data_IF_084019162909
#
_entry.id   IF_084019162909
#
_cell.length_a   1.000
_cell.length_b   1.000
_cell.length_c   1.000
_cell.angle_alpha   90.00
_cell.angle_beta   90.00
_cell.angle_gamma   90.00
#
_symmetry.space_group_name_H-M   'P 1'
#
loop_
_entity.id
_entity.type
_entity.pdbx_description
1 polymer ?
#
# COMPACT_ATOMS: atom_id res chain seq x y z
N UNK A 1 -9.23 -7.03 7.53
CA UNK A 1 -10.78 -6.97 7.70
C UNK A 1 -11.25 -7.53 5.85
N UNK A 2 -12.40 -8.36 6.00
CA UNK A 2 -12.87 -8.64 5.32
C UNK A 2 -14.71 -8.20 4.98
N UNK A 3 -14.75 -8.14 4.05
CA UNK A 3 -15.90 -7.79 3.19
C UNK A 3 -17.11 -8.71 3.42
N UNK A 4 -17.72 -8.52 3.91
CA UNK A 4 -19.04 -9.61 4.24
C UNK A 4 -20.35 -9.95 3.39
N UNK A 5 -20.59 -8.96 2.64
CA UNK A 5 -21.67 -8.33 1.96
C UNK A 5 -21.41 -7.20 1.04
N UNK A 6 -22.00 -6.92 -0.63
CA UNK A 6 -21.99 -5.93 -0.86
C UNK A 6 -22.89 -5.00 0.14
N UNK A 7 -22.24 -3.72 0.28
CA UNK A 7 -22.59 -2.89 1.05
C UNK A 7 -22.09 -2.31 2.21
N UNK A 8 -20.95 -2.21 2.17
CA UNK A 8 -20.01 -1.48 3.34
C UNK A 8 -20.39 -2.50 4.95
N UNK A 9 -20.88 -3.82 4.92
CA UNK A 9 -20.49 -4.50 6.27
C UNK A 9 -19.29 -5.40 6.00
N UNK A 10 -18.16 -5.00 7.24
CA UNK A 10 -16.84 -5.82 7.11
C UNK A 10 -16.93 -6.54 8.19
N UNK A 11 -15.65 -7.45 8.80
CA UNK A 11 -15.47 -7.89 9.77
C UNK A 11 -13.73 -7.76 10.28
N UNK A 12 -13.82 -7.29 10.92
CA UNK A 12 -12.53 -7.11 11.13
C UNK A 12 -11.95 -8.46 12.26
N UNK A 13 -10.64 -9.16 11.68
CA UNK A 13 -10.27 -10.52 11.99
C UNK A 13 -8.63 -10.02 12.63
N UNK A 14 -8.40 -9.94 13.88
CA UNK A 14 -6.99 -9.98 14.57
C UNK A 14 -6.68 -11.55 14.35
N UNK A 15 -5.76 -11.59 13.87
CA UNK A 15 -4.76 -13.12 14.32
C UNK A 15 -3.59 -12.92 14.47
N UNK A 16 -3.31 -14.05 15.42
CA UNK A 16 -1.30 -14.28 15.49
C UNK A 16 -0.59 -14.26 14.66
N UNK A 17 0.56 -13.62 14.11
CA UNK A 17 1.18 -13.45 13.10
C UNK A 17 2.24 -14.85 12.71
N UNK A 18 2.51 -15.37 14.14
CA UNK A 18 3.46 -16.56 14.42
C UNK A 18 2.88 -18.10 14.03
N UNK A 19 1.57 -17.88 14.66
CA UNK A 19 0.92 -19.06 14.83
C UNK A 19 -0.42 -19.10 13.79
N UNK A 20 -0.62 -18.15 13.01
CA UNK A 20 -1.73 -18.25 12.55
C UNK A 20 -2.96 -17.97 12.55
N UNK A 21 -3.27 -18.78 14.12
CA UNK A 21 -4.78 -18.71 14.33
C UNK A 21 -5.17 -16.77 14.95
N UNK A 22 -6.80 -17.27 14.58
CA UNK A 22 -7.51 -16.28 14.84
C UNK A 22 -7.95 -15.92 16.44
N UNK A 23 -7.50 -14.86 16.54
CA UNK A 23 -7.98 -14.70 18.57
C UNK A 23 -8.87 -14.31 18.24
N UNK A 24 -8.99 -13.24 17.56
CA UNK A 24 -10.53 -12.27 17.63
C UNK A 24 -11.21 -11.78 16.39
N UNK A 25 -12.82 -11.62 16.60
CA UNK A 25 -13.73 -11.36 15.05
C UNK A 25 -13.97 -10.63 15.58
N UNK A 26 -14.43 -9.17 15.30
CA UNK A 26 -16.00 -8.01 15.49
C UNK A 26 -15.82 -8.14 14.07
N UNK A 27 -17.46 -6.93 14.10
CA UNK A 27 -18.19 -6.23 13.24
C UNK A 27 -17.78 -5.22 12.73
N UNK A 28 -17.39 -5.01 11.73
CA UNK A 28 -17.45 -3.39 11.51
C UNK A 28 -15.51 -3.45 11.71
N UNK A 29 -15.42 -1.64 10.94
CA UNK A 29 -13.68 -1.04 10.70
C UNK A 29 -14.01 -0.48 11.49
N UNK A 30 -14.44 0.37 12.16
CA UNK A 30 -14.49 1.88 13.16
C UNK A 30 -13.50 1.42 14.59
N UNK A 31 -13.09 2.43 14.99
CA UNK A 31 -12.69 2.61 15.88
C UNK A 31 -13.59 1.65 17.11
N UNK A 32 -14.73 2.33 17.45
CA UNK A 32 -15.66 1.69 18.35
C UNK A 32 -15.86 0.32 18.05
N UNK A 33 -15.97 -0.40 17.22
CA UNK A 33 -16.07 -1.57 16.43
C UNK A 33 -15.11 -2.48 16.79
N UNK A 34 -13.04 -2.01 17.15
CA UNK A 34 -12.26 -2.52 17.35
C UNK A 34 -11.55 -2.53 18.38
N UNK A 35 -12.48 -1.45 18.98
CA UNK A 35 -11.98 -1.26 20.80
C UNK A 35 -12.48 -2.34 21.37
N UNK A 36 -13.56 -3.18 21.28
CA UNK A 36 -13.59 -4.45 22.14
C UNK A 36 -12.55 -5.47 22.11
N UNK A 37 -11.68 -5.48 20.94
CA UNK A 37 -10.90 -6.44 21.04
C UNK A 37 -9.53 -6.11 22.27
N UNK A 38 -9.03 -4.74 22.71
CA UNK A 38 -8.53 -4.37 23.61
C UNK A 38 -9.14 -4.65 24.98
N UNK A 39 -10.05 -4.52 25.09
CA UNK A 39 -11.08 -4.91 26.49
C UNK A 39 -10.66 -6.69 26.70
N UNK A 40 -11.57 -7.59 25.43
CA UNK A 40 -11.18 -8.40 25.82
C UNK A 40 -9.37 -9.29 25.86
N UNK A 41 -8.72 -8.38 25.38
CA UNK A 41 -7.13 -9.15 25.81
C UNK A 41 -6.34 -8.60 26.58
N UNK A 42 -7.10 -7.49 27.24
CA UNK A 42 -6.48 -6.71 28.85
C UNK A 42 -5.29 -6.20 28.62
N UNK A 43 -5.36 -5.54 29.56
CA UNK A 43 -3.72 -4.52 30.18
C UNK A 43 -2.69 -5.53 29.88
N UNK A 44 -1.97 -6.74 30.55
CA UNK A 44 -1.39 -7.30 30.04
C UNK A 44 -1.18 -7.87 28.67
N UNK A 45 -2.05 -8.22 28.31
CA UNK A 45 -1.98 -8.86 26.96
C UNK A 45 -2.05 -7.87 25.91
N UNK A 46 -2.49 -6.29 25.89
CA UNK A 46 -1.49 -5.25 25.30
C UNK A 46 -0.69 -4.69 25.71
N UNK A 47 0.29 -5.01 26.78
CA UNK A 47 1.61 -4.93 26.88
C UNK A 47 2.46 -5.52 26.15
N UNK A 48 1.90 -7.06 26.25
CA UNK A 48 2.61 -7.87 25.39
C UNK A 48 2.73 -7.61 24.04
N UNK A 49 1.96 -7.06 23.46
CA UNK A 49 2.06 -6.70 21.65
C UNK A 49 3.45 -6.03 21.27
N UNK A 50 4.04 -6.57 20.87
CA UNK A 50 5.51 -6.18 20.11
C UNK A 50 5.27 -5.35 18.80
N UNK A 51 4.27 -6.14 18.34
CA UNK A 51 4.13 -5.44 16.48
C UNK A 51 3.03 -5.50 16.26
N UNK A 52 2.71 -5.27 15.30
CA UNK A 52 1.30 -4.88 14.68
C UNK A 52 0.97 -4.44 13.30
N UNK A 53 0.79 -5.78 12.50
CA UNK A 53 0.81 -5.85 10.73
C UNK A 53 -0.90 -5.75 10.72
N UNK A 54 -1.11 -4.24 9.68
CA UNK A 54 -2.27 -4.39 9.66
C UNK A 54 -2.33 -3.27 8.13
N UNK A 55 -3.61 -3.25 7.62
CA UNK A 55 -3.33 -2.15 6.19
C UNK A 55 -3.65 -0.58 7.28
N UNK A 56 -3.57 0.34 5.93
CA UNK A 56 -3.52 1.52 6.56
C UNK A 56 -4.99 2.67 6.78
N UNK A 57 -5.38 1.57 8.25
CA UNK A 57 -6.87 1.48 8.19
C UNK A 57 -6.37 2.87 9.60
N UNK A 58 -6.66 4.30 9.22
CA UNK A 58 -6.60 4.80 10.55
C UNK A 58 -7.05 5.07 11.57
N UNK A 59 -8.44 4.43 11.75
CA UNK A 59 -9.14 3.86 12.48
C UNK A 59 -8.50 2.39 13.76
N UNK A 60 -8.01 1.77 13.15
CA UNK A 60 -7.08 0.60 13.59
C UNK A 60 -5.89 1.35 14.06
N UNK A 61 -4.69 2.14 13.49
CA UNK A 61 -4.01 2.92 13.78
C UNK A 61 -4.03 3.12 14.90
N UNK A 62 -5.03 4.06 14.76
CA UNK A 62 -5.44 5.26 16.27
C UNK A 62 -5.80 4.22 17.31
N UNK A 63 -6.16 3.11 17.52
CA UNK A 63 -6.81 1.80 18.70
C UNK A 63 -5.44 1.14 18.98
N UNK A 64 -4.48 1.15 18.24
CA UNK A 64 -3.57 0.17 18.94
C UNK A 64 -2.00 1.10 19.26
N UNK A 65 -2.12 2.39 18.32
CA UNK A 65 -1.39 3.60 19.72
C UNK A 65 -2.27 3.48 20.88
N UNK A 66 -3.65 4.04 20.99
CA UNK A 66 -4.28 4.25 22.39
C UNK A 66 -3.63 3.09 23.18
N UNK A 67 -4.02 1.75 23.03
CA UNK A 67 -4.01 1.02 24.01
C UNK A 67 -2.76 -0.36 23.61
N UNK A 68 -1.75 0.07 22.92
CA UNK A 68 -0.69 -0.91 22.71
C UNK A 68 0.61 0.15 21.98
N UNK A 69 0.48 1.56 23.25
CA UNK A 69 1.41 2.53 22.91
C UNK A 69 3.35 2.15 22.36
N UNK A 70 3.86 0.65 22.60
CA UNK A 70 4.96 0.28 23.12
C UNK A 70 5.40 -0.91 21.29
N UNK A 71 3.85 -0.76 20.85
CA UNK A 71 3.70 -1.74 19.80
C UNK A 71 4.00 -1.24 18.47
N UNK A 72 5.22 -1.80 17.89
CA UNK A 72 5.64 -1.34 16.32
C UNK A 72 4.32 -1.38 15.30
N UNK A 73 3.88 -0.40 14.87
CA UNK A 73 3.08 -0.81 13.74
C UNK A 73 3.96 -0.81 12.59
N UNK A 74 3.18 -1.86 11.31
CA UNK A 74 3.57 -2.34 10.31
C UNK A 74 2.71 -2.29 9.00
N UNK A 75 2.85 -1.26 8.25
CA UNK A 75 1.31 -1.21 7.30
C UNK A 75 1.90 -2.42 6.36
N UNK A 76 0.56 -3.34 5.69
CA UNK A 76 0.97 -3.78 4.57
C UNK A 76 1.37 -3.30 3.30
N UNK A 77 2.36 -4.20 2.59
CA UNK A 77 3.27 -3.80 1.55
C UNK A 77 2.04 -3.67 0.37
N UNK A 78 0.72 -4.58 0.22
CA UNK A 78 0.03 -4.77 -0.59
C UNK A 78 -0.40 -2.88 -0.58
N UNK A 79 -1.14 -2.66 0.72
CA UNK A 79 -2.05 -1.59 0.96
C UNK A 79 -1.01 -0.16 0.77
N UNK A 80 0.26 0.07 1.10
CA UNK A 80 0.67 0.77 0.42
C UNK A 80 1.03 1.50 -1.23
N UNK A 81 1.70 0.17 -1.58
CA UNK A 81 2.26 0.09 -3.38
C UNK A 81 0.90 0.35 -2.89
N UNK A 82 -0.54 -0.17 -3.66
CA UNK A 82 -1.72 0.30 -4.18
C UNK A 82 -2.36 1.98 -3.50
N UNK A 83 -1.96 2.39 -2.73
CA UNK A 83 -2.19 3.73 -2.49
C UNK A 83 -0.99 4.35 -2.86
N UNK A 84 0.16 4.61 -3.08
CA UNK A 84 1.32 4.98 -4.32
C UNK A 84 0.51 4.92 -5.84
N UNK A 85 -0.11 3.67 -6.47
CA UNK A 85 -0.42 3.84 -7.20
C UNK A 85 -1.76 4.65 -7.82
N UNK A 86 -2.58 4.92 -6.82
CA UNK A 86 -3.54 5.61 -6.99
C UNK A 86 -3.70 7.09 -6.93
N UNK A 87 -2.95 7.13 -5.73
CA UNK A 87 -2.61 8.95 -5.43
C UNK A 87 -1.23 9.58 -5.99
N UNK A 88 -0.70 8.71 -6.31
CA UNK A 88 0.90 9.28 -6.91
C UNK A 88 0.99 8.83 -8.85
N UNK A 89 1.22 7.56 -8.97
CA UNK A 89 0.90 6.84 -10.19
C UNK A 89 -0.42 7.43 -11.47
N UNK A 90 -1.16 7.22 -10.86
CA UNK A 90 -2.65 7.85 -11.45
C UNK A 90 -2.82 8.88 -11.74
N UNK A 91 -2.11 9.85 -10.56
CA UNK A 91 -2.48 11.00 -11.07
C UNK A 91 -1.26 11.82 -12.28
N UNK A 92 -0.04 11.33 -11.76
CA UNK A 92 0.67 11.64 -13.38
C UNK A 92 0.47 11.28 -14.54
N UNK A 93 -0.11 9.98 -14.77
CA UNK A 93 -0.51 9.38 -15.91
C UNK A 93 -1.92 10.72 -16.06
N UNK A 94 -2.73 10.72 -15.51
CA UNK A 94 -3.59 11.68 -15.84
C UNK A 94 -3.04 13.16 -16.13
N UNK A 95 -2.27 13.75 -15.77
CA UNK A 95 -1.33 14.75 -15.92
C UNK A 95 -0.95 15.10 -16.90
N UNK A 96 -0.12 13.82 -17.58
CA UNK A 96 0.50 13.45 -19.02
C UNK A 96 -0.62 13.23 -19.99
N UNK A 97 -1.76 12.70 -19.42
CA UNK A 97 -2.92 12.88 -20.60
C UNK A 97 -3.51 14.17 -20.69
N UNK A 98 -3.07 14.77 -20.40
CA UNK A 98 -3.83 16.26 -19.83
C UNK A 98 -3.13 17.40 -20.89
N UNK A 99 -1.50 16.87 -20.74
CA UNK A 99 -0.56 17.80 -21.47
C UNK A 99 -1.01 17.59 -23.04
N UNK A 100 -0.89 16.42 -23.14
CA UNK A 100 -1.12 15.67 -24.66
C UNK A 100 -3.08 16.14 -25.42
N UNK A 101 -3.41 17.42 -24.92
CA UNK A 101 -5.03 17.66 -25.30
C UNK A 101 -5.08 17.80 -26.84
N UNK A 102 -3.83 18.44 -27.65
CA UNK A 102 -3.73 18.43 -28.86
C UNK A 102 -3.24 16.92 -29.79
N UNK A 103 -2.83 16.00 -28.93
CA UNK A 103 -2.69 14.95 -29.66
C UNK A 103 -3.64 13.80 -29.17
N UNK A 104 -4.50 13.67 -29.76
CA UNK A 104 -5.89 12.88 -29.52
C UNK A 104 -5.15 11.10 -29.36
N UNK A 105 -4.33 10.69 -30.02
CA UNK A 105 -3.70 9.32 -30.10
C UNK A 105 -2.60 9.38 -29.21
N UNK A 106 -1.67 10.27 -29.30
CA UNK A 106 -0.65 9.96 -27.54
C UNK A 106 -1.40 9.93 -26.29
N UNK A 107 -2.28 10.98 -26.18
CA UNK A 107 -3.32 10.78 -25.44
C UNK A 107 -4.27 9.77 -24.83
N UNK A 108 -4.37 8.76 -25.92
CA UNK A 108 -5.11 7.67 -25.85
C UNK A 108 -4.30 6.56 -25.43
N UNK A 109 -2.93 6.52 -25.66
CA UNK A 109 -1.71 5.80 -24.88
C UNK A 109 -2.27 6.10 -23.60
N UNK A 110 -1.76 7.10 -23.18
CA UNK A 110 -1.27 7.18 -21.61
C UNK A 110 -2.60 7.01 -20.53
N UNK A 111 -3.74 7.09 -21.31
CA UNK A 111 -5.41 7.26 -20.99
C UNK A 111 -5.80 5.75 -20.41
N UNK A 112 -5.24 4.72 -21.56
CA UNK A 112 -5.44 3.11 -21.75
C UNK A 112 -3.90 2.54 -20.69
N UNK A 113 -3.51 3.09 -20.11
CA UNK A 113 -2.23 2.69 -19.23
C UNK A 113 -1.98 2.42 -18.21
N UNK A 114 -3.36 2.61 -17.72
CA UNK A 114 -3.67 2.62 -15.89
C UNK A 114 -2.61 1.19 -15.36
N UNK A 115 -3.71 -0.21 -16.05
CA UNK A 115 -3.31 -0.99 -15.65
C UNK A 115 -1.55 -1.88 -15.58
N UNK A 116 -0.98 -1.20 -16.91
CA UNK A 116 -0.08 -1.32 -17.38
C UNK A 116 1.08 -1.25 -16.08
N UNK A 117 1.08 0.34 -15.59
CA UNK A 117 1.12 0.84 -14.45
C UNK A 117 1.15 0.25 -13.04
N UNK A 118 0.16 0.00 -12.81
CA UNK A 118 -0.33 -0.46 -11.61
C UNK A 118 0.00 -2.04 -11.48
N UNK A 119 0.29 -2.53 -12.40
CA UNK A 119 0.21 -4.48 -11.87
C UNK A 119 1.74 -4.36 -12.02
N UNK A 120 1.92 -5.29 -11.06
CA UNK A 120 3.38 -6.51 -10.89
C UNK A 120 4.05 -6.71 -12.01
N UNK A 121 5.39 -6.48 -12.63
CA UNK A 121 6.07 -6.95 -13.90
C UNK A 121 5.58 -8.65 -14.12
N UNK A 122 5.63 -9.47 -13.39
CA UNK A 122 5.36 -11.04 -13.28
C UNK A 122 3.66 -11.22 -13.30
N UNK A 123 3.00 -10.09 -13.29
CA UNK A 123 1.13 -10.12 -13.37
C UNK A 123 0.80 -9.82 -14.81
N UNK A 124 1.55 -9.61 -15.45
CA UNK A 124 1.72 -9.04 -17.11
C UNK A 124 0.93 -9.99 -18.01
N UNK A 125 -0.13 -9.72 -18.69
CA UNK A 125 -0.23 -10.58 -19.67
C UNK A 125 0.73 -10.45 -20.99
N UNK A 126 1.08 -11.41 -21.88
CA UNK A 126 1.72 -11.72 -23.02
C UNK A 126 2.21 -10.18 -23.73
N UNK A 127 3.32 -9.74 -24.16
CA UNK A 127 3.28 -8.80 -24.76
C UNK A 127 2.62 -7.26 -23.98
N UNK A 128 2.28 -7.21 -23.16
CA UNK A 128 2.53 -6.49 -22.35
C UNK A 128 3.70 -5.79 -21.50
N UNK A 129 4.79 -6.49 -21.49
CA UNK A 129 5.72 -5.68 -21.20
C UNK A 129 6.28 -5.12 -22.07
N UNK A 130 6.65 -5.57 -23.32
CA UNK A 130 6.90 -4.40 -24.55
C UNK A 130 6.26 -3.13 -24.14
N UNK A 131 5.23 -2.95 -24.54
CA UNK A 131 3.67 -1.67 -24.73
C UNK A 131 4.05 -1.09 -23.23
N UNK A 132 5.07 -1.56 -22.12
CA UNK A 132 5.29 -1.09 -20.74
C UNK A 132 6.29 -0.02 -20.86
N UNK A 133 7.25 -0.70 -21.48
CA UNK A 133 8.66 -0.14 -21.77
C UNK A 133 8.52 0.97 -22.50
N UNK A 134 7.81 0.48 -23.66
CA UNK A 134 7.99 1.65 -24.74
C UNK A 134 7.30 2.78 -23.81
N UNK A 135 6.49 2.63 -23.53
CA UNK A 135 5.61 3.73 -22.44
C UNK A 135 6.32 5.06 -21.17
N UNK A 136 7.04 3.21 -20.78
CA UNK A 136 8.53 4.34 -20.02
C UNK A 136 9.52 4.85 -20.83
N UNK A 137 9.58 4.67 -21.65
CA UNK A 137 10.84 5.36 -22.93
C UNK A 137 10.47 6.63 -22.99
N UNK A 138 8.85 6.64 -23.76
CA UNK A 138 8.52 7.92 -24.38
C UNK A 138 7.75 8.34 -23.43
N UNK A 139 7.83 8.49 -22.34
CA UNK A 139 7.37 9.33 -20.72
C UNK A 139 8.21 9.40 -19.83
N UNK A 140 9.36 10.01 -19.72
CA UNK A 140 10.07 10.21 -18.01
C UNK A 140 9.19 10.43 -17.11
N UNK A 141 8.13 11.19 -16.98
CA UNK A 141 7.93 11.57 -15.64
C UNK A 141 6.85 10.03 -14.81
N UNK A 142 6.22 9.29 -16.14
CA UNK A 142 5.64 7.95 -16.07
C UNK A 142 6.66 6.88 -15.41
N UNK A 143 7.99 7.02 -16.11
CA UNK A 143 8.95 6.22 -15.60
C UNK A 143 9.21 6.68 -14.23
N UNK A 144 9.67 7.95 -13.87
CA UNK A 144 10.01 7.92 -12.24
C UNK A 144 9.01 7.49 -11.75
N UNK A 145 8.18 7.63 -11.50
CA UNK A 145 7.16 7.10 -10.49
C UNK A 145 6.71 5.71 -10.74
N UNK A 146 6.91 5.03 -11.80
CA UNK A 146 7.36 2.93 -11.69
C UNK A 146 8.40 3.05 -11.33
N UNK A 147 9.26 3.56 -11.55
CA UNK A 147 10.91 3.16 -10.89
C UNK A 147 10.29 3.20 -9.31
N UNK A 148 9.96 4.19 -8.57
CA UNK A 148 9.77 4.43 -7.76
C UNK A 148 8.73 3.88 -6.67
N UNK A 149 7.67 3.21 -7.34
CA UNK A 149 6.82 2.26 -6.78
C UNK A 149 7.97 1.09 -6.40
N UNK A 150 8.66 0.40 -7.67
CA UNK A 150 9.65 -0.48 -7.61
C UNK A 150 10.82 -0.74 -6.30
N UNK A 151 11.50 0.89 -5.99
CA UNK A 151 11.86 1.19 -4.83
C UNK A 151 11.24 0.91 -4.02
N UNK A 152 10.02 1.11 -3.90
CA UNK A 152 9.39 1.22 -2.51
C UNK A 152 8.83 0.11 -1.94
N UNK A 153 8.36 -1.11 -3.07
CA UNK A 153 8.77 -2.54 -2.74
C UNK A 153 9.86 -3.04 -2.15
N UNK A 154 11.03 -2.71 -2.60
CA UNK A 154 12.62 -3.09 -2.05
C UNK A 154 12.53 -2.94 -1.02
N UNK A 155 11.63 -2.27 0.15
CA UNK A 155 11.82 -1.77 1.10
C UNK A 155 11.45 -2.95 2.37
N UNK A 156 10.44 -3.63 2.01
CA UNK A 156 9.83 -5.03 2.76
C UNK A 156 10.51 -6.18 2.64
N UNK A 157 11.63 -6.10 1.62
CA UNK A 157 12.70 -7.04 1.35
C UNK A 157 13.86 -6.61 2.01
N UNK A 158 14.23 -5.68 2.75
CA UNK A 158 15.50 -5.59 3.35
C UNK A 158 15.84 -6.95 4.17
N UNK A 159 17.00 -7.21 4.12
CA UNK A 159 17.11 -8.17 5.28
C UNK A 159 17.34 -8.04 6.76
N UNK A 160 17.70 -6.49 6.74
CA UNK A 160 17.66 -6.11 7.89
C UNK A 160 17.42 -4.65 8.19
N UNK A 161 17.18 -4.01 9.18
CA UNK A 161 16.87 -2.70 9.45
C UNK A 161 17.30 -1.81 9.30
N UNK A 162 19.07 -1.82 9.40
CA UNK A 162 20.01 -1.12 8.57
C UNK A 162 19.60 -0.80 7.12
N UNK A 163 19.72 -1.92 6.49
CA UNK A 163 19.79 -1.62 5.07
C UNK A 163 18.01 -1.08 4.49
N UNK A 164 16.59 -1.52 5.03
CA UNK A 164 15.59 -0.72 5.25
C UNK A 164 15.48 0.61 5.49
N UNK A 165 16.14 1.08 6.78
CA UNK A 165 16.67 2.74 6.90
C UNK A 165 17.17 3.45 5.75
N UNK A 166 18.68 2.64 5.37
CA UNK A 166 18.81 3.03 4.10
C UNK A 166 18.02 3.09 3.02
N UNK A 167 17.52 2.15 2.81
CA UNK A 167 16.38 2.22 1.27
C UNK A 167 15.71 3.30 1.45
N UNK A 168 15.10 3.40 2.60
CA UNK A 168 13.71 4.05 2.81
C UNK A 168 14.68 5.67 2.43
N UNK A 169 15.68 6.12 3.57
CA UNK A 169 16.54 7.20 2.80
C UNK A 169 16.87 7.65 1.80
N UNK A 170 16.92 6.75 0.72
CA UNK A 170 17.38 6.92 -0.41
C UNK A 170 16.09 7.12 -1.04
N UNK A 171 15.13 6.24 -1.33
CA UNK A 171 13.34 6.92 -1.85
C UNK A 171 13.23 7.90 -1.60
N UNK A 172 13.09 8.31 -0.22
CA UNK A 172 13.14 9.73 0.38
C UNK A 172 13.44 10.61 -0.51
N UNK A 173 14.52 10.62 -0.72
CA UNK A 173 15.62 12.07 -1.32
C UNK A 173 15.31 11.55 -2.61
N UNK A 174 15.00 10.72 -3.47
CA UNK A 174 14.78 11.04 -4.61
C UNK A 174 12.93 11.28 -4.95
N UNK A 175 12.52 11.24 -4.27
CA UNK A 175 11.21 11.53 -4.25
C UNK A 175 11.08 13.19 -3.88
N UNK A 176 11.91 13.46 -3.62
CA UNK A 176 12.26 15.09 -3.23
C UNK A 176 12.72 15.73 -4.29
N UNK A 177 13.37 15.22 -5.38
CA UNK A 177 14.23 15.61 -6.70
C UNK A 177 13.53 15.08 -7.64
N UNK A 178 12.06 14.61 -7.43
CA UNK A 178 11.13 13.88 -8.51
C UNK A 178 10.22 15.17 -8.65
#
# INVERSE_FOLDING_TARGET
EFALFKGHRYATVVADADTQQVLWVGEGRSRAAFRPFFTWLGPEGCAAIESVAMDMNTAFDLEVREHCPQAQVVYDLFHVVAKFGREVIDRVRVDQANQLRDNPKSRQVIKRSRWLLLRNPENLPAGHDVRLSELLEANQPLNTVYVMKTALKELWYAPTEQEASQRWNDWYRQSQES
#
